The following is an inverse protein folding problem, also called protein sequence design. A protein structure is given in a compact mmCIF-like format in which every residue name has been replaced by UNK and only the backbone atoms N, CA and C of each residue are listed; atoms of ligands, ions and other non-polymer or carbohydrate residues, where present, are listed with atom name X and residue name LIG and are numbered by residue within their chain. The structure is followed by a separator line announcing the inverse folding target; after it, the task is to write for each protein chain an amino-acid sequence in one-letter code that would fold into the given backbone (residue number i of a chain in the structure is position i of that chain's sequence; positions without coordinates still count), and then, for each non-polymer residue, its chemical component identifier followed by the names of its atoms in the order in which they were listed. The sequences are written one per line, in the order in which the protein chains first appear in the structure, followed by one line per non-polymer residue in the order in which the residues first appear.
data_IF_978166434099
#
_entry.id   IF_978166434099
#
_cell.length_a   1.000
_cell.length_b   1.000
_cell.length_c   1.000
_cell.angle_alpha   90.00
_cell.angle_beta   90.00
_cell.angle_gamma   90.00
#
_symmetry.space_group_name_H-M   'P 1'
#
loop_
_entity.id
_entity.type
_entity.pdbx_description
1 polymer ?
#
# COMPACT_ATOMS: atom_id res chain seq x y z
N UNK A 1 -9.38 -17.78 11.44
CA UNK A 1 -9.62 -17.18 9.93
C UNK A 1 -8.38 -16.81 9.73
N UNK A 2 -7.34 -16.20 9.13
CA UNK A 2 -6.59 -15.57 8.87
C UNK A 2 -7.25 -14.05 8.64
N UNK A 3 -6.81 -13.05 9.74
CA UNK A 3 -7.03 -11.94 9.61
C UNK A 3 -6.03 -11.01 10.01
N UNK A 4 -5.98 -9.37 9.63
CA UNK A 4 -4.80 -8.72 10.12
C UNK A 4 -5.74 -7.43 10.19
N UNK A 5 -5.32 -6.18 10.90
CA UNK A 5 -5.70 -4.93 11.27
C UNK A 5 -5.95 -4.12 9.72
N UNK A 6 -4.94 -4.32 9.07
CA UNK A 6 -4.69 -3.61 7.98
C UNK A 6 -3.86 -4.46 6.79
N UNK A 7 -4.28 -4.51 5.76
CA UNK A 7 -4.34 -5.60 4.35
C UNK A 7 -3.65 -4.42 3.32
N UNK A 8 -2.39 -4.80 2.75
CA UNK A 8 -1.63 -3.68 2.14
C UNK A 8 -1.78 -4.55 0.78
N UNK A 9 -2.21 -4.20 -0.53
CA UNK A 9 -2.10 -4.55 -1.65
C UNK A 9 -1.02 -3.93 -2.44
N UNK A 10 0.09 -4.60 -2.78
CA UNK A 10 1.03 -4.03 -3.28
C UNK A 10 2.40 -3.83 -2.76
N UNK A 11 3.90 -4.69 -2.67
CA UNK A 11 5.33 -4.23 -1.74
C UNK A 11 6.25 -3.66 -2.62
N UNK A 12 5.37 -2.41 -3.37
CA UNK A 12 6.12 -1.20 -3.79
C UNK A 12 6.40 -0.32 -2.78
N UNK A 13 7.27 0.63 -2.91
CA UNK A 13 7.77 1.54 -2.45
C UNK A 13 6.50 2.32 -1.32
N UNK A 14 5.24 2.80 -1.91
CA UNK A 14 4.31 3.01 -1.46
C UNK A 14 3.31 1.94 -0.13
N UNK A 15 3.51 1.14 -0.58
CA UNK A 15 2.75 -0.33 0.11
C UNK A 15 3.85 -0.48 1.37
N UNK A 16 5.13 -0.59 1.12
CA UNK A 16 6.44 -0.47 1.80
C UNK A 16 6.59 0.49 3.17
N UNK A 17 6.12 1.54 2.54
CA UNK A 17 6.07 2.93 3.18
C UNK A 17 5.05 2.67 4.31
N UNK A 18 3.87 2.27 3.49
CA UNK A 18 2.78 2.12 4.77
C UNK A 18 2.90 1.23 6.01
N UNK A 19 3.68 0.09 5.32
CA UNK A 19 3.38 -0.69 6.03
C UNK A 19 4.10 -0.41 7.69
N UNK A 20 5.59 0.21 6.66
CA UNK A 20 6.22 0.45 8.41
C UNK A 20 5.88 1.52 9.14
N UNK A 21 5.00 2.26 8.98
CA UNK A 21 4.38 2.98 9.62
C UNK A 21 2.80 1.89 10.48
N UNK A 22 2.54 1.69 10.01
CA UNK A 22 0.91 0.71 10.45
C UNK A 22 1.40 -0.15 11.23
N UNK A 23 2.96 -1.00 10.92
CA UNK A 23 3.37 -2.11 11.99
C UNK A 23 3.57 -1.43 12.78
N UNK A 24 4.63 -0.29 12.79
CA UNK A 24 5.50 0.44 14.00
C UNK A 24 4.10 0.98 15.09
N UNK A 25 3.42 1.22 14.59
CA UNK A 25 1.84 1.93 15.33
C UNK A 25 0.89 1.10 16.05
N UNK A 26 1.89 -0.08 16.16
CA UNK A 26 1.14 -1.42 16.78
C UNK A 26 0.07 -2.46 16.37
N UNK A 27 -0.47 -1.44 14.36
CA UNK A 27 -1.41 -2.82 13.91
C UNK A 27 -0.93 -3.99 13.37
N UNK A 28 -1.95 -5.01 13.62
CA UNK A 28 -1.52 -6.32 12.65
C UNK A 28 -1.76 -5.87 10.77
N UNK A 29 -0.42 -5.80 10.56
CA UNK A 29 0.31 -5.27 9.42
C UNK A 29 0.42 -6.38 8.33
N UNK A 30 -0.32 -7.02 7.19
CA UNK A 30 0.24 -7.88 6.44
C UNK A 30 0.43 -6.76 5.09
N UNK A 31 1.34 -7.31 4.02
CA UNK A 31 1.15 -7.15 2.84
C UNK A 31 1.56 -8.31 1.63
N UNK A 32 0.62 -7.86 0.21
CA UNK A 32 0.34 -8.97 -0.14
C UNK A 32 1.47 -8.52 -1.28
N UNK A 33 2.33 -8.98 -1.75
CA UNK A 33 3.27 -8.83 -2.93
C UNK A 33 3.72 -9.61 -3.65
N UNK A 34 3.19 -9.71 -4.85
CA UNK A 34 3.87 -10.61 -6.29
C UNK A 34 5.21 -10.11 -6.27
N UNK A 35 6.25 -9.29 -6.01
CA UNK A 35 7.82 -8.68 -6.22
C UNK A 35 7.65 -8.21 -7.91
N UNK A 36 6.58 -7.13 -8.44
CA UNK A 36 6.33 -6.55 -9.80
C UNK A 36 6.31 -5.24 -9.08
N UNK A 37 7.51 -4.67 -8.04
CA UNK A 37 7.25 -3.05 -8.36
C UNK A 37 8.30 -2.73 -9.21
N UNK A 38 7.92 -1.51 -10.18
CA UNK A 38 8.20 -0.75 -11.16
C UNK A 38 9.64 -0.36 -10.82
N UNK A 39 9.78 0.09 -9.54
CA UNK A 39 11.26 0.59 -9.09
C UNK A 39 12.39 -0.85 -8.97
N UNK A 40 12.04 -1.87 -9.55
CA UNK A 40 13.14 -3.02 -8.50
C UNK A 40 13.77 -3.33 -9.97
N UNK A 41 13.34 -3.12 -10.94
CA UNK A 41 14.65 -3.04 -12.67
C UNK A 41 15.30 -1.57 -12.82
N UNK A 42 15.47 -0.80 -11.88
CA UNK A 42 15.81 0.45 -11.61
C UNK A 42 17.33 0.31 -11.14
N UNK A 43 18.54 0.17 -12.22
CA UNK A 43 19.66 0.20 -11.43
C UNK A 43 20.22 1.18 -10.57
N UNK A 44 19.85 2.07 -11.21
CA UNK A 44 20.44 3.75 -10.46
C UNK A 44 19.42 4.50 -9.82
N UNK A 45 19.47 4.29 -8.95
CA UNK A 45 17.90 5.57 -8.02
C UNK A 45 18.82 6.67 -7.00
N UNK A 46 18.72 7.23 -8.52
CA UNK A 46 19.73 9.05 -7.40
C UNK A 46 19.10 9.80 -6.89
N UNK A 47 17.66 9.35 -6.99
CA UNK A 47 16.96 10.91 -6.59
C UNK A 47 15.97 10.52 -5.74
N UNK A 48 16.86 9.35 -4.14
CA UNK A 48 16.05 9.19 -3.17
C UNK A 48 17.34 10.00 -2.31
N UNK A 49 16.71 11.03 -1.24
CA UNK A 49 17.11 11.23 -0.45
C UNK A 49 17.74 10.71 0.87
N UNK A 50 19.27 10.70 1.36
CA UNK A 50 19.25 10.11 2.49
C UNK A 50 20.66 9.22 1.83
N UNK A 51 20.93 8.87 0.19
CA UNK A 51 21.17 7.90 -0.41
C UNK A 51 22.44 8.82 -1.16
N UNK A 52 24.07 9.31 -0.54
CA UNK A 52 24.48 9.99 -1.24
C UNK A 52 24.98 9.37 -2.37
N UNK A 53 25.23 7.87 -2.74
CA UNK A 53 26.10 7.30 -3.72
C UNK A 53 24.17 6.85 -4.42
N UNK A 54 24.40 5.84 -5.71
CA UNK A 54 22.98 5.42 -6.52
C UNK A 54 22.77 4.28 -5.68
N UNK A 55 21.69 3.77 -5.23
CA UNK A 55 21.21 2.55 -4.89
C UNK A 55 20.21 1.76 -5.92
N UNK A 56 19.93 0.52 -5.96
CA UNK A 56 19.62 0.04 -6.93
C UNK A 56 18.30 -0.33 -6.45
N UNK A 57 17.08 -0.22 -7.44
CA UNK A 57 15.66 -0.18 -6.90
C UNK A 57 15.34 -1.63 -6.17
N UNK A 58 16.04 -2.53 -6.43
CA UNK A 58 15.85 -4.02 -5.75
C UNK A 58 16.28 -4.05 -4.39
N UNK A 59 17.82 -3.35 -4.02
CA UNK A 59 18.32 -3.11 -2.55
C UNK A 59 17.73 -2.21 -2.15
N UNK A 60 16.59 -1.26 -2.11
CA UNK A 60 15.91 0.06 -2.15
C UNK A 60 14.80 -0.66 -1.40
N UNK A 61 14.10 -1.54 -2.09
CA UNK A 61 12.87 -2.17 -1.86
C UNK A 61 13.25 -3.37 -0.48
N UNK A 62 13.99 -4.07 -0.91
CA UNK A 62 14.68 -5.13 -0.11
C UNK A 62 15.40 -4.13 1.39
N UNK A 63 15.56 -3.32 1.55
CA UNK A 63 16.11 -2.68 2.78
C UNK A 63 14.47 -2.46 3.43
N UNK A 64 13.30 -1.23 2.80
CA UNK A 64 12.38 -1.43 3.07
C UNK A 64 11.37 -2.25 4.13
N UNK A 65 11.55 -3.26 2.87
CA UNK A 65 11.00 -4.61 3.27
C UNK A 65 11.28 -5.15 5.22
N UNK A 66 12.91 -4.78 5.03
CA UNK A 66 13.38 -5.70 6.17
C UNK A 66 12.97 -4.66 7.37
N UNK A 67 13.20 -3.27 7.14
CA UNK A 67 12.11 -2.38 7.77
C UNK A 67 11.22 -2.56 8.38
N UNK A 68 10.02 -2.59 7.40
CA UNK A 68 8.48 -2.85 7.93
C UNK A 68 8.59 -4.76 8.75
N UNK A 69 9.68 -5.69 8.49
CA UNK A 69 9.51 -7.06 9.00
C UNK A 69 10.33 -6.51 10.55
N UNK A 70 10.83 -5.52 10.48
CA UNK A 70 11.57 -5.56 12.41
C UNK A 70 10.80 -4.54 12.69
N UNK A 71 9.34 -3.97 12.52
CA UNK A 71 8.26 -3.73 13.01
C UNK A 71 7.23 -4.90 13.30
N UNK A 72 7.14 -5.63 13.15
CA UNK A 72 6.03 -7.08 13.10
C UNK A 72 5.25 -6.82 11.60
N UNK A 73 5.78 -6.30 9.94
CA UNK A 73 4.42 -6.62 9.14
C UNK A 73 5.06 -7.66 8.73
N UNK A 74 4.13 -8.21 8.18
CA UNK A 74 4.45 -9.51 7.37
C UNK A 74 3.80 -9.41 6.39
N UNK A 75 4.65 -9.84 5.31
CA UNK A 75 4.85 -9.70 3.78
C UNK A 75 4.84 -11.43 3.26
N UNK A 76 4.01 -11.26 2.52
CA UNK A 76 3.01 -13.06 1.90
C UNK A 76 3.73 -12.51 0.57
N UNK A 77 4.02 -13.97 -0.20
CA UNK A 77 4.19 -13.66 -1.75
C UNK A 77 3.08 -14.15 -2.31
N UNK A 78 1.81 -13.32 -2.34
CA UNK A 78 0.61 -13.68 -2.24
C UNK A 78 -0.03 -12.74 -3.58
N UNK A 79 -0.69 -12.54 -4.33
CA UNK A 79 -1.73 -11.74 -5.37
C UNK A 79 -2.70 -11.57 -4.38
N UNK A 80 -3.69 -10.41 -4.58
CA UNK A 80 -5.09 -10.42 -4.07
C UNK A 80 -6.04 -10.25 -5.10
N UNK A 81 -6.98 -11.28 -5.52
CA UNK A 81 -7.50 -11.41 -6.63
C UNK A 81 -8.90 -10.55 -6.55
N UNK A 82 -9.59 -10.63 -5.76
CA UNK A 82 -10.66 -9.83 -5.04
C UNK A 82 -10.89 -8.95 -4.18
N UNK A 83 -11.71 -8.28 -4.02
CA UNK A 83 -12.10 -7.46 -2.75
C UNK A 83 -13.75 -7.80 -2.58
N UNK A 84 -13.95 -7.92 -1.44
CA UNK A 84 -15.62 -7.31 -1.14
C UNK A 84 -15.86 -6.65 0.21
N UNK A 85 -16.43 -5.45 -0.24
CA UNK A 85 -16.77 -4.90 1.63
C UNK A 85 -17.91 -5.52 1.58
N UNK A 86 -18.26 -5.85 3.09
CA UNK A 86 -19.34 -6.02 3.90
C UNK A 86 -18.30 -6.48 5.24
N UNK A 87 -19.59 -6.56 6.17
CA UNK A 87 -19.28 -6.72 7.47
C UNK A 87 -19.16 -8.41 7.18
N UNK A 88 -18.13 -8.61 7.45
CA UNK A 88 -17.92 -10.84 7.79
C UNK A 88 -16.76 -11.10 9.35
N UNK A 89 -17.29 -11.15 10.04
CA UNK A 89 -16.86 -11.59 11.34
C UNK A 89 -16.53 -10.80 11.69
N UNK A 90 -17.04 -9.29 12.12
CA UNK A 90 -16.01 -8.50 12.80
C UNK A 90 -15.45 -7.23 11.85
N UNK A 91 -15.07 -7.97 10.49
CA UNK A 91 -14.14 -7.22 9.37
C UNK A 91 -15.32 -6.31 8.28
N UNK A 92 -14.58 -5.22 7.92
CA UNK A 92 -15.07 -5.21 6.84
C UNK A 92 -14.75 -4.95 5.68
N UNK A 93 -13.44 -5.78 4.96
CA UNK A 93 -13.21 -6.46 3.93
C UNK A 93 -12.82 -8.28 3.79
N UNK A 94 -13.82 -8.54 2.95
CA UNK A 94 -13.17 -10.22 2.85
C UNK A 94 -12.21 -9.94 1.37
N UNK A 95 -10.80 -10.23 1.73
CA UNK A 95 -10.34 -10.65 0.28
C UNK A 95 -10.07 -11.89 -0.10
N UNK A 96 -9.93 -12.21 -1.48
CA UNK A 96 -9.87 -13.60 -1.92
C UNK A 96 -7.85 -13.42 -2.38
N UNK A 97 -7.31 -14.09 -1.79
CA UNK A 97 -5.85 -14.26 -2.30
C UNK A 97 -5.50 -15.43 -2.53
N UNK A 98 -4.16 -15.45 -3.41
CA UNK A 98 -4.00 -16.31 -4.29
C UNK A 98 -2.45 -16.78 -4.25
N UNK A 99 -1.55 -18.13 -4.09
CA UNK A 99 -0.23 -18.35 -3.50
C UNK A 99 0.32 -18.23 -4.98
N UNK A 100 1.36 -18.91 -5.40
CA UNK A 100 2.18 -18.62 -6.46
C UNK A 100 1.69 -19.76 -7.20
N UNK A 101 0.92 -21.14 -6.99
CA UNK A 101 0.48 -22.27 -7.42
C UNK A 101 -0.85 -22.03 -7.85
N UNK A 102 -1.37 -20.79 -7.50
CA UNK A 102 -2.70 -20.11 -7.76
C UNK A 102 -3.81 -20.43 -6.64
N UNK A 103 -3.93 -21.57 -5.56
CA UNK A 103 -4.35 -22.12 -5.13
C UNK A 103 -5.05 -20.51 -3.91
N UNK A 104 -6.40 -20.05 -3.74
CA UNK A 104 -7.04 -19.43 -3.65
C UNK A 104 -7.48 -19.76 -2.02
N UNK A 105 -7.18 -18.70 -0.63
CA UNK A 105 -8.08 -18.84 0.24
C UNK A 105 -8.38 -17.14 0.50
N UNK A 106 -9.61 -17.11 1.96
CA UNK A 106 -10.02 -15.88 2.36
C UNK A 106 -8.95 -15.17 3.22
N UNK A 107 -8.78 -14.04 3.28
CA UNK A 107 -8.34 -13.30 3.97
C UNK A 107 -9.35 -12.13 4.47
N UNK A 108 -9.35 -11.76 5.93
CA UNK A 108 -10.53 -10.91 6.59
C UNK A 108 -8.86 -9.07 7.08
N UNK A 109 -9.94 -8.36 6.93
CA UNK A 109 -9.43 -7.23 7.28
C UNK A 109 -10.09 -6.08 7.44
N UNK A 110 -10.11 -4.84 8.55
CA UNK A 110 -10.78 -3.76 8.73
C UNK A 110 -10.08 -2.74 7.87
N UNK A 111 -8.93 -2.98 7.74
CA UNK A 111 -8.68 -1.76 6.46
C UNK A 111 -7.88 -2.24 5.46
N UNK A 112 -7.77 -1.98 4.24
CA UNK A 112 -7.15 -2.25 3.17
C UNK A 112 -6.56 -0.80 2.27
N UNK A 113 -5.29 -0.98 1.96
CA UNK A 113 -4.64 0.05 1.46
C UNK A 113 -4.05 -0.51 0.33
N UNK A 114 -4.75 -0.16 -1.06
CA UNK A 114 -4.34 -0.46 -2.77
C UNK A 114 -3.24 0.32 -2.95
N UNK A 115 -2.25 0.05 -2.66
CA UNK A 115 -0.67 -0.01 -3.53
C UNK A 115 -0.21 -0.31 -4.43
N UNK A 116 -1.01 -1.06 -5.28
CA UNK A 116 -0.94 -1.99 -6.47
C UNK A 116 -0.40 -1.20 -7.47
N UNK A 117 -0.83 -0.22 -8.01
CA UNK A 117 -0.31 1.38 -8.96
C UNK A 117 -1.47 0.64 -10.20
N UNK A 118 -0.75 -0.52 -11.05
CA UNK A 118 -1.10 -0.91 -12.60
C UNK A 118 -2.52 -1.84 -12.29
N UNK A 119 -2.70 -2.79 -10.95
CA UNK A 119 -3.29 -3.44 -11.03
C UNK A 119 -4.21 -2.54 -9.91
N UNK A 120 -5.47 -2.81 -11.11
CA UNK A 120 -6.91 -1.95 -10.90
C UNK A 120 -7.77 -2.87 -10.06
N UNK A 121 -7.87 -4.08 -10.35
CA UNK A 121 -8.73 -5.20 -9.87
C UNK A 121 -9.23 -4.76 -8.58
N UNK A 122 -8.77 -4.49 -7.34
CA UNK A 122 -8.98 -4.05 -6.01
C UNK A 122 -10.63 -2.86 -6.47
N UNK A 123 -9.66 -2.19 -6.93
CA UNK A 123 -10.75 -0.44 -6.87
C UNK A 123 -12.23 -0.47 -7.44
N UNK A 124 -11.68 -1.74 -8.58
CA UNK A 124 -13.17 -2.05 -9.97
C UNK A 124 -13.74 -3.31 -9.11
N UNK A 125 -13.67 -4.14 -8.24
CA UNK A 125 -14.38 -4.42 -7.32
C UNK A 125 -15.35 -3.62 -6.67
N UNK A 126 -15.15 -2.71 -6.03
CA UNK A 126 -15.44 -1.99 -5.15
C UNK A 126 -16.15 -0.29 -5.79
N UNK A 127 -16.13 -0.68 -6.89
CA UNK A 127 -16.96 0.76 -7.89
C UNK A 127 -15.95 1.25 -7.70
N UNK A 128 -14.75 1.81 -7.51
CA UNK A 128 -13.70 3.00 -7.62
C UNK A 128 -13.63 3.25 -8.91
N UNK A 129 -14.33 4.35 -9.36
CA UNK A 129 -13.32 5.04 -10.60
C UNK A 129 -11.92 5.41 -10.66
N UNK A 130 -11.41 4.93 -11.57
CA UNK A 130 -10.48 5.61 -12.13
C UNK A 130 -10.02 6.69 -13.43
N UNK A 131 -9.40 6.97 -13.34
CA UNK A 131 -8.65 8.08 -14.30
C UNK A 131 -7.19 8.58 -14.65
N UNK A 132 -6.78 8.28 -15.87
CA UNK A 132 -5.33 8.93 -16.53
C UNK A 132 -5.14 9.90 -15.52
N UNK A 133 -4.08 9.92 -15.03
CA UNK A 133 -3.04 10.87 -13.63
C UNK A 133 -2.65 12.00 -14.83
N UNK A 134 -2.76 13.04 -14.57
CA UNK A 134 -2.63 14.35 -15.11
C UNK A 134 -1.27 14.59 -14.52
N UNK A 135 -0.71 13.84 -13.65
CA UNK A 135 0.99 13.95 -13.22
C UNK A 135 1.62 13.00 -13.90
N UNK A 136 1.38 12.26 -14.70
CA UNK A 136 2.29 11.29 -15.38
C UNK A 136 1.93 11.27 -16.71
N UNK A 137 3.13 12.07 -17.65
CA UNK A 137 3.37 12.50 -18.55
C UNK A 137 2.99 11.24 -19.64
N UNK A 138 3.69 9.85 -18.91
CA UNK A 138 3.46 8.37 -20.07
C UNK A 138 1.63 8.67 -20.33
N UNK A 139 0.73 8.91 -18.99
CA UNK A 139 -0.54 8.46 -19.74
C UNK A 139 -1.03 7.04 -19.30
N UNK A 140 0.14 6.21 -18.73
CA UNK A 140 -0.25 4.81 -18.34
C UNK A 140 -0.76 4.39 -17.03
N UNK A 141 -0.48 5.33 -15.87
CA UNK A 141 -0.89 5.38 -14.60
C UNK A 141 -2.12 5.75 -14.49
N UNK A 142 -2.86 5.43 -13.57
CA UNK A 142 -4.49 6.06 -13.04
C UNK A 142 -4.20 6.79 -11.86
N UNK A 143 -5.01 7.36 -11.20
CA UNK A 143 -5.20 7.88 -10.53
C UNK A 143 -6.82 7.61 -10.02
N UNK A 144 -7.46 7.73 -8.47
CA UNK A 144 -8.77 7.56 -8.33
C UNK A 144 -9.06 9.03 -8.83
N UNK A 145 -11.03 8.67 -9.11
CA UNK A 145 -11.61 9.88 -8.89
C UNK A 145 -12.08 10.76 -7.40
N UNK A 146 -11.96 12.21 -7.74
CA UNK A 146 -12.23 12.81 -6.39
C UNK A 146 -11.50 12.24 -5.15
N UNK A 147 -10.47 11.78 -5.41
CA UNK A 147 -9.01 10.99 -4.43
C UNK A 147 -8.95 12.58 -3.70
N UNK A 148 -8.47 11.98 -2.21
CA UNK A 148 -7.61 12.56 -1.34
C UNK A 148 -5.89 12.58 -1.36
N UNK A 149 -5.62 13.91 -0.69
CA UNK A 149 -4.06 13.55 -0.28
C UNK A 149 -3.77 12.77 0.69
N UNK A 150 -4.58 12.15 1.36
CA UNK A 150 -4.64 11.30 2.65
C UNK A 150 -5.15 9.92 1.64
N UNK A 151 -5.05 10.05 0.60
CA UNK A 151 -5.25 8.76 -0.09
C UNK A 151 -7.19 7.84 0.36
N UNK A 152 -7.65 8.72 1.13
CA UNK A 152 -8.95 7.92 1.30
C UNK A 152 -9.96 7.95 0.01
N UNK A 153 -10.74 7.24 -0.14
CA UNK A 153 -11.74 6.57 -1.07
C UNK A 153 -13.46 6.96 -0.80
N UNK A 154 -14.05 6.77 -1.45
CA UNK A 154 -15.77 6.67 -1.06
C UNK A 154 -15.85 5.69 -0.46
N UNK A 155 -14.85 4.69 -0.19
CA UNK A 155 -15.24 3.13 0.11
C UNK A 155 -14.72 3.36 1.59
N UNK A 156 -15.35 3.58 2.83
CA UNK A 156 -15.09 3.41 4.29
C UNK A 156 -14.06 2.60 4.56
N UNK A 157 -13.07 2.75 5.05
CA UNK A 157 -11.78 1.78 5.32
C UNK A 157 -11.17 1.46 4.37
N UNK A 158 -11.46 1.39 2.63
CA UNK A 158 -10.32 1.29 1.81
C UNK A 158 -9.99 2.68 1.51
N UNK A 159 -8.64 2.59 1.43
CA UNK A 159 -7.56 3.37 1.36
C UNK A 159 -7.04 2.81 -0.20
N UNK A 160 -5.62 4.22 -1.04
CA UNK A 160 -5.13 4.31 -2.13
C UNK A 160 -4.09 4.92 -1.71
N UNK A 161 -2.86 4.00 -2.29
CA UNK A 161 -1.59 4.70 -1.58
C UNK A 161 -0.51 4.58 -2.61
N UNK A 162 0.71 6.15 -2.98
CA UNK A 162 1.15 6.05 -4.28
C UNK A 162 0.43 6.78 -5.23
N UNK A 163 1.09 6.35 -6.69
CA UNK A 163 0.27 7.08 -7.35
C UNK A 163 -1.04 7.22 -7.77
N UNK A 164 -1.80 5.92 -7.53
CA UNK A 164 -3.39 6.31 -7.23
C UNK A 164 -3.56 7.16 -6.10
N UNK A 165 -3.21 7.94 -5.50
CA UNK A 165 -3.89 8.96 -5.03
C UNK A 165 -4.15 10.24 -6.41
N UNK A 166 -2.84 10.02 -7.22
CA UNK A 166 -2.83 11.31 -7.88
C UNK A 166 -1.25 12.24 -7.94
N UNK A 167 -0.46 11.63 -6.99
CA UNK A 167 0.89 12.38 -7.21
C UNK A 167 1.80 11.69 -8.08
N UNK A 168 2.57 12.85 -8.24
CA UNK A 168 3.63 13.04 -9.15
C UNK A 168 4.46 11.84 -9.08
N UNK A 169 5.18 11.06 -10.10
CA UNK A 169 5.87 9.84 -10.46
C UNK A 169 7.37 9.69 -9.88
N UNK A 170 7.66 10.05 -8.24
CA UNK A 170 8.42 10.13 -8.13
C UNK A 170 9.06 9.00 -6.68
N UNK A 171 9.80 8.21 -6.34
CA UNK A 171 9.84 7.48 -5.37
C UNK A 171 9.56 7.80 -4.22
N UNK A 172 10.21 9.00 -3.99
CA UNK A 172 10.49 9.71 -2.73
C UNK A 172 9.04 10.08 -2.42
N UNK A 173 8.16 10.66 -3.47
CA UNK A 173 6.60 11.02 -3.34
C UNK A 173 5.80 9.64 -3.15
N UNK A 174 5.88 8.74 -3.80
CA UNK A 174 5.23 7.34 -3.72
C UNK A 174 5.25 6.90 -2.21
N UNK A 175 6.52 6.66 -1.85
CA UNK A 175 6.85 6.77 -0.12
C UNK A 175 6.26 7.44 0.98
N UNK A 176 6.68 8.81 1.00
CA UNK A 176 5.84 9.77 1.39
C UNK A 176 4.49 9.81 1.35
N UNK A 177 3.50 9.46 0.42
CA UNK A 177 2.07 9.27 0.63
C UNK A 177 1.93 8.41 1.09
N UNK A 178 2.34 7.29 1.09
CA UNK A 178 2.01 5.91 1.71
C UNK A 178 2.46 6.21 3.14
N UNK A 179 2.92 7.11 3.60
CA UNK A 179 3.38 6.99 4.70
C UNK A 179 1.79 8.10 5.38
N UNK A 180 1.86 9.04 4.79
CA UNK A 180 0.59 9.77 4.61
C UNK A 180 -1.44 9.06 4.64
N UNK A 181 -0.91 8.11 4.06
CA UNK A 181 -2.29 7.21 4.26
C UNK A 181 -1.94 6.12 5.58
N UNK A 182 -0.66 5.99 6.12
CA UNK A 182 -0.62 4.85 7.04
C UNK A 182 -1.40 5.81 8.49
N UNK A 183 -0.51 7.48 8.32
CA UNK A 183 -1.15 8.12 9.07
C UNK A 183 -2.42 8.21 9.24
N UNK A 184 -2.93 8.52 8.19
CA UNK A 184 -4.41 8.98 8.15
C UNK A 184 -5.19 8.02 9.09
N UNK A 185 -4.77 7.04 8.94
CA UNK A 185 -5.52 5.41 9.64
C UNK A 185 -5.07 5.52 10.86
N UNK A 186 -3.84 5.33 11.03
CA UNK A 186 -3.83 5.51 12.75
C UNK A 186 -4.00 6.54 13.40
N UNK A 187 -4.27 7.49 13.15
CA UNK A 187 -5.18 8.50 13.73
C UNK A 187 -6.46 8.94 14.22
N UNK A 188 -7.14 8.21 12.67
CA UNK A 188 -8.33 7.96 13.12
C UNK A 188 -8.33 6.72 14.11
N UNK A 189 -7.57 5.54 14.24
CA UNK A 189 -8.06 4.92 14.87
C UNK A 189 -7.68 5.36 15.95
N UNK A 190 -6.95 6.11 16.26
CA UNK A 190 -6.42 6.70 18.08
C UNK A 190 -7.09 7.90 17.79
N UNK A 191 -8.00 8.00 17.64
CA UNK A 191 -9.46 9.13 17.86
C UNK A 191 -7.73 10.78 18.04
N UNK A 192 -7.09 10.67 17.56
CA UNK A 192 -5.92 11.63 18.14
C UNK A 192 -4.81 11.62 16.62
N UNK A 193 -4.31 13.03 16.06
CA UNK A 193 -3.08 13.04 15.54
C UNK A 193 -2.04 12.31 16.00
N UNK A 194 -1.35 11.27 15.75
CA UNK A 194 -0.44 10.18 15.87
C UNK A 194 0.67 11.25 15.12
N UNK A 195 1.95 10.70 16.32
CA UNK A 195 3.47 11.75 15.82
C UNK A 195 4.35 10.50 16.34
N UNK A 196 5.63 9.83 15.97
CA UNK A 196 6.62 9.20 15.92
C UNK A 196 7.29 9.72 16.11
N UNK A 197 8.18 10.15 16.82
CA UNK A 197 9.03 10.89 17.34
C UNK A 197 10.33 9.65 18.06
N UNK A 198 11.36 9.60 17.69
CA UNK A 198 12.83 8.91 18.27
C UNK A 198 12.60 9.96 20.01
N UNK A 199 12.42 9.35 21.15
CA UNK A 199 12.83 10.27 22.21
C UNK A 199 14.47 9.61 22.05
#
# INVERSE_FOLDING_TARGET
MNSADIAIIGGGIAGLSAAIYTAEAGFSTVVFDQNKSQLRPIEHVQNYPGFPEAITGDELLSRMRKQAESFGAELKKEKVAAVKAGETNGSRFLLTVADAEGNERSFSANYVIAASNINKKPLEDLGIETEVSPAVPSGKISRIKGGSWSGETNVPGFYVAGLLSGVPTQSIIAAGQGTQTAMEIISKEKGKAHVWHDS
#
